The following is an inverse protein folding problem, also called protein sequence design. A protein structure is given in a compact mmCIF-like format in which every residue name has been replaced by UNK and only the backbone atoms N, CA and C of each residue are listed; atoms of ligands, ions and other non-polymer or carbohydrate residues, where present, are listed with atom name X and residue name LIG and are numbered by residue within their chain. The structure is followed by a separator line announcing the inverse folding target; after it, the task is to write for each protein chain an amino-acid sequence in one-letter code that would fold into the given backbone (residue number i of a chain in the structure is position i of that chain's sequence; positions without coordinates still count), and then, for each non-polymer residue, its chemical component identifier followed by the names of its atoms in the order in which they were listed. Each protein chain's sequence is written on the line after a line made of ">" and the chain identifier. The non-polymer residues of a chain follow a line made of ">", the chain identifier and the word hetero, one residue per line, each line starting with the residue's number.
data_IF_379832581715
#
_entry.id   IF_379832581715
#
_cell.length_a   1.000
_cell.length_b   1.000
_cell.length_c   1.000
_cell.angle_alpha   90.00
_cell.angle_beta   90.00
_cell.angle_gamma   90.00
#
_symmetry.space_group_name_H-M   'P 1'
#
loop_
_entity.id
_entity.type
_entity.pdbx_description
1 polymer ?
#
# COMPACT_ATOMS: atom_id res chain seq x y z
N UNK A 1 -5.65 -25.74 -5.78
CA UNK A 1 -7.19 -25.28 -5.67
C UNK A 1 -7.47 -24.23 -6.24
N UNK A 2 -8.70 -24.21 -6.92
CA UNK A 2 -8.80 -22.99 -7.85
C UNK A 2 -10.09 -22.07 -7.17
N UNK A 3 -10.11 -21.43 -6.73
CA UNK A 3 -10.96 -20.36 -6.24
C UNK A 3 -11.82 -19.65 -6.54
N UNK A 4 -13.01 -19.67 -6.64
CA UNK A 4 -14.07 -18.52 -6.61
C UNK A 4 -14.94 -17.73 -5.85
N UNK A 5 -15.48 -17.11 -5.86
CA UNK A 5 -16.35 -15.91 -5.04
C UNK A 5 -16.98 -17.14 -3.97
N UNK A 6 -18.07 -17.95 -4.69
CA UNK A 6 -18.95 -18.62 -4.12
C UNK A 6 -18.55 -20.29 -4.28
N UNK A 7 -17.80 -20.16 -4.48
CA UNK A 7 -16.88 -21.84 -4.39
C UNK A 7 -15.64 -22.00 -5.22
N UNK A 8 -15.02 -23.07 -4.30
CA UNK A 8 -14.19 -23.34 -5.19
C UNK A 8 -14.05 -24.61 -5.24
N UNK A 9 -13.05 -25.47 -6.06
CA UNK A 9 -12.69 -27.18 -6.69
C UNK A 9 -11.24 -27.01 -5.96
N UNK A 10 -11.07 -28.01 -5.38
CA UNK A 10 -9.57 -28.81 -4.78
C UNK A 10 -9.27 -29.76 -5.20
N UNK A 11 -8.21 -30.66 -5.98
CA UNK A 11 -7.98 -31.50 -6.44
C UNK A 11 -6.66 -32.18 -5.50
N UNK A 12 -6.92 -33.34 -4.85
CA UNK A 12 -5.63 -33.84 -4.78
C UNK A 12 -4.70 -34.72 -5.61
N UNK A 13 -3.71 -34.93 -5.85
CA UNK A 13 -2.96 -35.29 -6.57
C UNK A 13 -1.83 -36.03 -5.60
N UNK A 14 -1.89 -37.63 -5.85
CA UNK A 14 -1.22 -38.33 -4.90
C UNK A 14 -0.47 -39.74 -6.63
N UNK A 15 0.46 -39.81 -5.75
CA UNK A 15 1.05 -40.79 -6.86
C UNK A 15 1.51 -41.89 -6.44
N UNK A 16 0.47 -43.07 -6.87
CA UNK A 16 0.79 -44.62 -6.19
C UNK A 16 1.93 -45.04 -5.99
N UNK A 17 2.35 -46.50 -6.11
CA UNK A 17 3.75 -47.18 -5.74
C UNK A 17 4.01 -47.73 -7.30
N UNK A 18 3.24 -47.51 -8.09
CA UNK A 18 3.22 -47.69 -9.91
C UNK A 18 3.46 -46.75 -10.49
N UNK A 19 3.68 -45.41 -9.79
CA UNK A 19 4.50 -43.96 -10.36
C UNK A 19 3.08 -43.37 -10.83
N UNK A 20 1.81 -44.13 -10.62
CA UNK A 20 0.95 -43.34 -11.94
C UNK A 20 0.09 -41.79 -10.33
N UNK A 21 -0.40 -41.17 -10.97
CA UNK A 21 -0.84 -40.04 -10.15
C UNK A 21 -2.51 -40.23 -10.45
N UNK A 22 -2.91 -40.16 -9.32
CA UNK A 22 -4.37 -40.27 -9.44
C UNK A 22 -4.84 -38.81 -9.01
N UNK A 23 -6.23 -39.13 -9.01
CA UNK A 23 -6.76 -37.07 -8.90
C UNK A 23 -8.13 -37.29 -8.24
N UNK A 24 -8.24 -37.02 -7.38
CA UNK A 24 -9.44 -36.58 -6.26
C UNK A 24 -10.12 -35.30 -6.52
N UNK A 25 -11.21 -35.07 -7.21
CA UNK A 25 -11.58 -33.70 -7.30
C UNK A 25 -13.09 -33.57 -6.21
N UNK A 26 -13.02 -32.35 -5.57
CA UNK A 26 -14.09 -32.31 -4.72
C UNK A 26 -14.59 -30.83 -5.08
N UNK A 27 -15.90 -30.40 -4.73
CA UNK A 27 -16.53 -29.08 -4.86
C UNK A 27 -17.03 -28.46 -3.44
N UNK A 28 -16.20 -27.74 -3.02
CA UNK A 28 -16.62 -27.43 -1.76
C UNK A 28 -17.38 -25.61 -2.32
N UNK A 29 -18.47 -25.17 -1.22
CA UNK A 29 -18.62 -23.88 -1.41
C UNK A 29 -17.31 -22.68 -0.39
N UNK A 30 -17.26 -21.52 -0.16
CA UNK A 30 -16.29 -20.84 0.30
C UNK A 30 -17.33 -19.95 1.31
N UNK A 31 -18.40 -21.21 1.72
CA UNK A 31 -19.08 -20.60 3.52
C UNK A 31 -18.07 -21.30 4.34
N UNK A 32 -17.98 -20.94 5.55
CA UNK A 32 -16.98 -21.49 6.71
C UNK A 32 -17.23 -22.80 7.18
N UNK A 33 -18.12 -23.32 7.00
CA UNK A 33 -18.50 -24.95 7.61
C UNK A 33 -18.09 -25.80 6.71
N UNK A 34 -18.23 -25.30 5.22
CA UNK A 34 -17.91 -26.14 3.96
C UNK A 34 -16.33 -25.95 3.54
N UNK A 35 -15.60 -24.52 4.07
CA UNK A 35 -14.18 -24.72 4.01
C UNK A 35 -13.48 -25.51 5.91
N UNK A 36 -14.43 -25.69 6.42
CA UNK A 36 -13.99 -26.68 7.54
C UNK A 36 -14.02 -28.00 6.86
N UNK A 37 -15.24 -28.44 6.33
CA UNK A 37 -15.09 -29.70 5.36
C UNK A 37 -13.91 -30.04 4.65
N UNK A 38 -13.54 -28.80 3.68
CA UNK A 38 -12.64 -29.20 2.69
C UNK A 38 -11.19 -29.47 3.59
N UNK A 39 -11.15 -28.61 4.62
CA UNK A 39 -9.71 -28.80 5.35
C UNK A 39 -9.77 -30.32 6.23
N UNK A 40 -10.78 -30.72 6.86
CA UNK A 40 -10.83 -32.28 7.53
C UNK A 40 -10.93 -33.28 6.07
N UNK A 41 -11.24 -32.97 4.98
CA UNK A 41 -11.36 -33.91 3.63
C UNK A 41 -9.71 -33.74 3.50
N UNK A 42 -9.16 -33.01 3.50
CA UNK A 42 -7.58 -32.79 3.16
C UNK A 42 -6.94 -33.59 3.75
N UNK A 43 -6.75 -33.21 5.31
CA UNK A 43 -6.33 -34.26 6.48
C UNK A 43 -6.70 -35.28 6.74
N UNK A 44 -7.75 -36.04 6.55
CA UNK A 44 -8.15 -37.40 6.41
C UNK A 44 -7.59 -37.75 4.72
N UNK A 45 -7.16 -37.20 3.83
CA UNK A 45 -6.20 -37.99 2.77
C UNK A 45 -4.90 -37.73 3.00
N UNK A 46 -4.45 -37.15 3.98
CA UNK A 46 -2.76 -36.69 4.45
C UNK A 46 -2.15 -35.59 3.44
N UNK A 47 -2.95 -34.79 2.94
CA UNK A 47 -2.78 -34.04 1.86
C UNK A 47 -2.80 -32.73 2.68
N UNK A 48 -1.55 -32.42 3.48
CA UNK A 48 -1.21 -31.15 4.59
C UNK A 48 -0.86 -29.68 3.47
N UNK A 49 0.33 -30.43 2.16
CA UNK A 49 0.39 -29.07 1.22
C UNK A 49 -0.36 -28.68 0.15
N UNK A 50 -0.71 -27.60 0.39
CA UNK A 50 -1.78 -27.22 -0.17
C UNK A 50 -1.64 -25.86 -1.38
N UNK A 51 -2.07 -25.78 -2.45
CA UNK A 51 -1.56 -24.68 -3.38
C UNK A 51 -2.73 -24.30 -4.13
N UNK A 52 -3.09 -22.79 -3.73
CA UNK A 52 -4.54 -22.09 -4.52
C UNK A 52 -4.42 -20.77 -5.38
N UNK A 53 -4.55 -20.72 -6.43
CA UNK A 53 -4.36 -19.47 -6.69
C UNK A 53 -4.74 -17.68 -6.18
N UNK A 54 -4.24 -16.61 -6.47
CA UNK A 54 -4.24 -15.60 -5.48
C UNK A 54 -5.80 -14.39 -6.88
N UNK A 55 -6.33 -15.06 -7.20
CA UNK A 55 -7.74 -14.86 -7.26
C UNK A 55 -8.35 -13.72 -6.69
N UNK A 56 -8.44 -12.42 -7.03
CA UNK A 56 -8.84 -11.51 -5.97
C UNK A 56 -9.21 -11.29 -4.69
N UNK A 57 -9.90 -11.32 -3.83
CA UNK A 57 -10.04 -11.54 -2.13
C UNK A 57 -10.14 -12.95 -1.49
N UNK A 58 -10.62 -13.97 -2.68
CA UNK A 58 -11.84 -14.65 -2.21
C UNK A 58 -11.01 -15.96 -1.54
N UNK A 59 -9.03 -15.79 -1.99
CA UNK A 59 -8.37 -16.79 -1.13
C UNK A 59 -8.34 -16.54 0.24
N UNK A 60 -8.41 -15.39 0.63
CA UNK A 60 -7.91 -15.08 2.19
C UNK A 60 -8.60 -16.36 3.05
N UNK A 61 -10.21 -16.34 2.97
CA UNK A 61 -10.92 -16.87 3.90
C UNK A 61 -10.67 -18.53 3.85
N UNK A 62 -10.23 -19.23 2.62
CA UNK A 62 -9.52 -19.98 2.52
C UNK A 62 -8.77 -20.44 2.95
N UNK A 63 -7.08 -19.59 2.96
CA UNK A 63 -6.21 -19.58 3.23
C UNK A 63 -5.94 -19.45 5.37
N UNK A 64 -7.05 -18.23 5.74
CA UNK A 64 -7.18 -18.04 7.05
C UNK A 64 -7.62 -19.47 7.84
N UNK A 65 -8.28 -20.31 6.98
CA UNK A 65 -9.34 -22.05 7.69
C UNK A 65 -7.73 -23.02 7.45
N UNK A 66 -7.18 -22.89 6.55
CA UNK A 66 -6.11 -24.04 6.50
C UNK A 66 -4.77 -23.86 6.93
N UNK A 67 -4.50 -22.56 7.22
CA UNK A 67 -3.02 -22.21 7.27
C UNK A 67 -2.69 -22.81 9.05
N UNK A 68 -3.43 -22.96 9.91
CA UNK A 68 -3.52 -24.10 10.89
C UNK A 68 -3.03 -25.23 10.92
N UNK A 69 -3.42 -25.77 9.81
CA UNK A 69 -3.36 -27.47 9.72
C UNK A 69 -2.73 -27.81 8.42
N UNK A 70 -2.27 -26.56 7.48
CA UNK A 70 -1.70 -26.74 6.41
C UNK A 70 -1.01 -26.07 5.93
N UNK A 71 0.59 -26.53 5.29
CA UNK A 71 1.20 -25.50 4.64
C UNK A 71 0.40 -25.32 3.01
N UNK A 72 0.12 -24.14 3.21
CA UNK A 72 -0.56 -23.28 2.34
C UNK A 72 0.46 -22.32 1.01
N UNK A 73 -0.22 -22.48 0.09
CA UNK A 73 1.26 -21.89 -0.81
C UNK A 73 0.16 -20.90 -1.48
N UNK A 74 0.02 -19.66 -2.11
CA UNK A 74 -0.76 -18.70 -2.78
C UNK A 74 0.46 -18.24 -3.70
N UNK A 75 -0.06 -18.98 -5.29
CA UNK A 75 0.58 -18.15 -6.22
C UNK A 75 -0.17 -17.31 -6.91
N UNK A 76 0.27 -16.29 -7.39
CA UNK A 76 -0.48 -15.35 -8.49
C UNK A 76 -0.55 -16.02 -9.77
N UNK A 77 -1.82 -15.63 -10.53
CA UNK A 77 -2.59 -16.33 -11.41
C UNK A 77 -1.89 -16.36 -12.66
N UNK A 78 -0.62 -15.68 -13.20
CA UNK A 78 0.49 -15.51 -13.82
C UNK A 78 1.22 -16.60 -13.83
N UNK A 79 1.69 -17.66 -12.69
CA UNK A 79 2.60 -18.41 -12.63
C UNK A 79 1.82 -19.93 -12.88
N UNK A 80 0.56 -20.04 -12.85
CA UNK A 80 0.00 -20.49 -12.92
C UNK A 80 -1.17 -21.22 -13.94
N UNK A 81 -1.04 -19.91 -15.14
CA UNK A 81 -1.56 -20.08 -16.05
C UNK A 81 -1.52 -21.42 -16.89
N UNK A 82 -2.79 -22.29 -17.12
CA UNK A 82 -2.77 -23.25 -17.79
C UNK A 82 -2.24 -23.04 -19.31
N UNK A 83 -1.68 -23.89 -20.51
CA UNK A 83 -1.95 -23.48 -21.69
C UNK A 83 -3.00 -23.74 -22.48
N UNK A 84 -3.23 -23.63 -23.92
CA UNK A 84 -4.25 -23.09 -24.27
C UNK A 84 -5.23 -24.39 -24.53
N UNK A 85 -6.29 -24.69 -24.17
CA UNK A 85 -7.07 -25.96 -24.20
C UNK A 85 -8.80 -25.90 -23.37
N UNK A 86 -9.45 -26.37 -23.74
CA UNK A 86 -11.08 -26.37 -23.42
C UNK A 86 -10.63 -26.18 -21.82
N UNK A 87 -11.04 -24.76 -21.44
CA UNK A 87 -10.92 -24.19 -19.80
C UNK A 87 -12.50 -25.16 -19.42
N UNK A 88 -11.59 -25.87 -17.40
CA UNK A 88 -12.89 -26.04 -16.61
C UNK A 88 -12.48 -25.99 -15.35
N UNK A 89 -13.46 -25.59 -14.59
CA UNK A 89 -12.72 -25.17 -13.08
C UNK A 89 -12.05 -26.79 -12.65
N UNK A 90 -12.53 -27.39 -13.15
CA UNK A 90 -12.10 -29.41 -12.59
C UNK A 90 -10.78 -29.36 -13.26
N UNK A 91 -10.51 -28.80 -14.28
CA UNK A 91 -8.98 -29.33 -15.14
C UNK A 91 -8.21 -27.98 -14.91
N UNK A 92 -8.71 -27.01 -14.34
CA UNK A 92 -8.16 -25.67 -13.55
C UNK A 92 -6.87 -25.96 -11.98
N UNK A 93 -8.43 -26.62 -11.32
CA UNK A 93 -7.89 -27.68 -10.03
C UNK A 93 -6.25 -28.62 -10.12
N UNK A 94 -6.84 -29.45 -11.14
CA UNK A 94 -5.78 -30.65 -11.34
C UNK A 94 -4.84 -29.99 -12.30
N UNK A 95 -4.24 -28.85 -12.94
CA UNK A 95 -3.30 -28.56 -13.46
C UNK A 95 -2.49 -27.80 -12.34
N UNK A 96 -2.89 -26.98 -11.29
CA UNK A 96 -2.20 -26.13 -10.37
C UNK A 96 -1.84 -27.56 -9.28
N UNK A 97 -2.51 -28.02 -9.11
CA UNK A 97 -2.05 -29.35 -8.25
C UNK A 97 -0.79 -30.29 -9.05
N UNK A 98 -0.85 -30.38 -10.48
CA UNK A 98 0.10 -31.27 -11.00
C UNK A 98 1.48 -30.00 -11.18
N UNK A 99 0.92 -29.09 -11.13
CA UNK A 99 2.57 -27.50 -11.00
C UNK A 99 3.18 -27.57 -9.97
N UNK A 100 2.40 -27.43 -8.67
CA UNK A 100 2.70 -27.57 -7.49
C UNK A 100 3.21 -29.18 -7.02
N UNK A 101 2.95 -29.98 -7.25
CA UNK A 101 3.62 -31.62 -7.45
C UNK A 101 4.79 -31.68 -7.37
N UNK A 102 5.26 -30.68 -8.87
CA UNK A 102 6.46 -30.44 -9.37
C UNK A 102 7.36 -29.61 -9.11
N UNK A 103 6.91 -29.05 -8.09
CA UNK A 103 7.72 -27.81 -7.23
C UNK A 103 7.49 -26.39 -8.42
N UNK A 104 6.73 -26.61 -9.58
CA UNK A 104 7.07 -25.53 -11.08
C UNK A 104 6.01 -24.45 -10.45
N UNK A 105 5.59 -24.32 -8.94
CA UNK A 105 4.90 -23.06 -8.70
C UNK A 105 5.43 -22.42 -7.45
N UNK A 106 5.63 -20.84 -7.66
CA UNK A 106 6.48 -19.74 -7.55
C UNK A 106 5.55 -19.25 -6.48
N UNK A 107 5.32 -19.75 -5.05
CA UNK A 107 4.68 -18.87 -4.01
C UNK A 107 4.76 -17.26 -4.49
N UNK A 108 3.73 -16.78 -3.86
CA UNK A 108 3.18 -15.22 -3.29
C UNK A 108 4.11 -15.29 -2.06
N UNK A 109 4.63 -14.06 -1.41
CA UNK A 109 4.78 -13.80 0.22
C UNK A 109 3.55 -13.22 0.89
N UNK A 110 2.88 -14.47 1.73
CA UNK A 110 2.54 -14.03 2.69
C UNK A 110 2.91 -14.06 3.75
N UNK A 111 2.93 -12.84 4.67
CA UNK A 111 3.05 -13.16 6.13
C UNK A 111 2.25 -13.43 7.22
N UNK A 112 2.62 -13.66 8.25
CA UNK A 112 2.03 -14.25 9.56
C UNK A 112 0.56 -13.31 9.62
N UNK A 113 -0.55 -13.80 10.35
CA UNK A 113 -1.67 -13.60 10.32
C UNK A 113 -1.66 -11.66 10.98
N UNK A 114 -0.56 -11.80 11.99
CA UNK A 114 -1.07 -10.31 12.66
C UNK A 114 -0.30 -9.83 11.39
N UNK A 115 0.41 -9.82 11.15
CA UNK A 115 1.44 -8.60 10.18
C UNK A 115 0.32 -8.32 8.81
N UNK A 116 -0.43 -9.32 8.23
CA UNK A 116 -1.11 -9.04 7.27
C UNK A 116 -2.66 -8.69 7.95
N UNK A 117 -2.95 -8.63 9.10
CA UNK A 117 -3.94 -7.80 10.05
C UNK A 117 -3.41 -5.78 9.88
N UNK A 118 -2.16 -6.25 10.28
CA UNK A 118 -1.44 -4.54 10.28
C UNK A 118 -1.83 -3.95 8.66
N UNK A 119 -1.34 -4.91 7.83
CA UNK A 119 -1.05 -4.21 6.43
C UNK A 119 -2.52 -3.71 6.19
N UNK A 120 -3.28 -4.53 5.92
CA UNK A 120 -4.80 -4.26 6.13
C UNK A 120 -4.96 -3.12 6.37
N UNK A 121 -5.01 -2.56 7.69
CA UNK A 121 -4.99 -1.51 8.21
C UNK A 121 -4.52 -0.12 7.71
N UNK A 122 -3.00 -0.88 8.01
CA UNK A 122 -1.88 0.28 7.32
C UNK A 122 -2.38 0.81 5.70
N UNK A 123 -2.95 -0.16 4.90
CA UNK A 123 -3.42 0.31 3.63
C UNK A 123 -4.78 0.87 3.28
N UNK A 124 -5.46 0.71 4.57
CA UNK A 124 -6.73 1.27 4.79
C UNK A 124 -6.60 2.78 4.79
N UNK A 125 -5.99 3.44 5.96
CA UNK A 125 -5.11 4.49 6.56
C UNK A 125 -4.52 4.99 5.09
N UNK A 126 -3.48 4.33 4.51
CA UNK A 126 -3.43 5.28 3.00
C UNK A 126 -4.79 5.48 2.39
N UNK A 127 -5.90 4.78 1.94
CA UNK A 127 -7.03 4.95 1.54
C UNK A 127 -7.32 6.42 1.78
N UNK A 128 -7.58 6.61 3.51
CA UNK A 128 -8.79 7.94 4.00
C UNK A 128 -7.24 9.23 3.90
N UNK A 129 -6.21 8.90 3.77
CA UNK A 129 -5.59 10.08 3.60
C UNK A 129 -5.43 10.22 1.58
N UNK A 130 -5.96 9.36 1.06
CA UNK A 130 -5.68 9.60 -0.28
C UNK A 130 -7.06 9.82 -0.61
N UNK A 131 -8.09 9.92 -0.04
CA UNK A 131 -9.92 10.58 0.38
C UNK A 131 -9.68 12.00 1.10
N UNK A 132 -8.46 12.27 1.66
CA UNK A 132 -8.30 13.18 2.57
C UNK A 132 -7.64 14.37 1.40
N UNK A 133 -7.04 14.10 0.47
CA UNK A 133 -6.13 14.70 -0.67
C UNK A 133 -6.75 14.76 -1.28
N UNK A 134 -8.25 14.25 -2.04
CA UNK A 134 -9.82 14.56 -3.10
C UNK A 134 -10.08 15.83 -2.05
N UNK A 135 -10.65 15.40 -0.99
CA UNK A 135 -11.40 16.59 -0.51
C UNK A 135 -10.58 17.80 -0.60
N UNK A 136 -9.39 18.09 -0.42
CA UNK A 136 -8.81 19.08 -0.13
C UNK A 136 -8.41 19.62 -1.64
N UNK A 137 -8.38 19.20 -2.50
CA UNK A 137 -8.75 19.56 -4.59
C UNK A 137 -9.85 20.04 -4.47
N UNK A 138 -11.08 18.93 -3.65
CA UNK A 138 -12.10 19.63 -4.23
C UNK A 138 -12.81 21.35 -3.25
N UNK A 139 -11.82 21.15 -2.09
CA UNK A 139 -12.35 22.45 -1.24
C UNK A 139 -11.67 23.49 -2.11
N UNK A 140 -10.16 23.42 -2.70
CA UNK A 140 -9.45 24.73 -3.33
C UNK A 140 -9.99 24.60 -4.49
N UNK A 141 -10.88 24.04 -5.33
CA UNK A 141 -11.72 24.09 -6.49
C UNK A 141 -12.72 25.23 -6.27
N UNK A 142 -13.32 24.94 -4.82
CA UNK A 142 -14.70 25.65 -4.37
C UNK A 142 -14.38 27.42 -4.14
N UNK A 143 -13.15 27.70 -3.84
CA UNK A 143 -12.23 28.72 -3.52
C UNK A 143 -12.04 29.43 -4.95
N UNK A 144 -11.32 29.14 -5.88
CA UNK A 144 -10.78 28.72 -6.94
C UNK A 144 -12.15 29.85 -7.62
N UNK A 145 -13.46 28.73 -7.89
CA UNK A 145 -14.62 29.16 -8.99
C UNK A 145 -15.24 30.59 -8.24
N UNK A 146 -14.95 30.71 -6.78
CA UNK A 146 -15.50 31.82 -5.79
C UNK A 146 -14.74 33.28 -6.12
N UNK A 147 -13.46 32.89 -6.80
CA UNK A 147 -12.44 33.79 -7.34
C UNK A 147 -11.61 34.60 -5.59
N UNK A 148 -12.04 33.51 -4.50
CA UNK A 148 -10.90 33.48 -3.46
C UNK A 148 -9.23 32.77 -3.76
N UNK A 149 -8.45 33.91 -4.09
CA UNK A 149 -6.64 33.16 -4.21
C UNK A 149 -5.94 33.13 -2.81
N UNK A 150 -6.50 32.20 -1.94
CA UNK A 150 -5.40 32.31 -0.79
C UNK A 150 -4.83 30.99 -1.08
N UNK A 151 -4.42 30.41 -2.13
CA UNK A 151 -3.18 29.59 -2.75
C UNK A 151 -1.84 30.80 -2.72
N UNK A 152 -2.35 31.74 -3.85
CA UNK A 152 -1.50 32.78 -3.71
C UNK A 152 -0.75 33.64 -2.58
N UNK A 153 -1.11 33.58 -1.67
CA UNK A 153 -0.92 34.18 -0.41
C UNK A 153 -0.27 33.30 0.56
N UNK A 154 -0.82 31.94 0.55
CA UNK A 154 -0.77 30.88 1.73
C UNK A 154 -0.18 29.61 1.36
N UNK A 155 1.07 29.56 1.99
CA UNK A 155 1.87 27.98 1.65
C UNK A 155 0.89 26.66 1.97
N UNK A 156 -0.08 26.79 2.62
CA UNK A 156 -1.08 25.51 2.87
C UNK A 156 -2.59 26.53 3.40
N UNK A 157 -3.17 26.18 2.30
CA UNK A 157 -4.43 26.77 2.08
C UNK A 157 -5.68 26.27 3.45
N UNK A 158 -5.25 25.06 3.76
CA UNK A 158 -5.68 23.87 5.21
C UNK A 158 -5.08 24.78 6.66
N UNK A 159 -4.01 25.69 6.28
CA UNK A 159 -3.59 26.17 7.13
C UNK A 159 -4.36 27.12 8.73
N UNK A 160 -3.58 27.35 9.47
CA UNK A 160 -4.29 27.96 10.83
C UNK A 160 -4.72 29.14 10.16
N UNK A 161 -4.21 29.76 10.06
CA UNK A 161 -4.92 31.41 9.07
C UNK A 161 -5.56 31.78 8.04
N UNK A 162 -5.68 30.46 7.07
CA UNK A 162 -6.22 30.38 5.68
C UNK A 162 -7.36 29.72 6.48
N UNK A 163 -7.54 28.90 6.92
CA UNK A 163 -8.63 27.92 7.98
C UNK A 163 -9.51 28.81 8.41
N UNK A 164 -9.22 29.67 9.26
CA UNK A 164 -9.82 30.67 10.04
C UNK A 164 -10.53 32.02 9.10
N UNK A 165 -9.72 32.28 8.00
CA UNK A 165 -10.11 32.92 7.02
C UNK A 165 -11.23 32.81 5.99
N UNK A 166 -11.20 31.40 5.91
CA UNK A 166 -12.42 30.51 4.72
C UNK A 166 -13.62 30.41 6.21
N UNK A 167 -12.92 30.11 7.51
CA UNK A 167 -14.19 30.25 8.62
C UNK A 167 -14.90 30.95 8.19
N UNK A 168 -14.82 32.37 8.36
CA UNK A 168 -15.09 33.72 8.44
C UNK A 168 -15.84 33.55 7.03
N UNK A 169 -15.35 33.59 5.70
CA UNK A 169 -16.16 33.61 4.82
C UNK A 169 -17.41 33.13 4.53
N UNK A 170 -17.22 31.97 5.52
CA UNK A 170 -18.70 30.79 5.25
C UNK A 170 -19.53 31.20 5.70
N UNK A 171 -19.37 31.69 7.37
CA UNK A 171 -20.29 32.20 8.26
C UNK A 171 -21.08 33.50 8.32
N UNK A 172 -19.87 34.70 6.99
CA UNK A 172 -20.41 35.78 6.91
C UNK A 172 -20.42 36.02 5.12
N UNK A 173 -21.07 35.28 4.63
CA UNK A 173 -21.27 35.56 3.04
C UNK A 173 -21.71 36.40 2.22
N UNK A 174 -20.38 37.51 1.90
CA UNK A 174 -20.73 38.53 0.99
C UNK A 174 -20.40 40.01 2.38
N UNK A 175 -20.44 39.92 3.26
CA UNK A 175 -19.78 40.70 4.29
C UNK A 175 -18.18 40.74 4.06
N UNK A 176 -17.66 41.88 4.22
CA UNK A 176 -16.65 42.61 4.29
C UNK A 176 -16.02 42.80 5.48
N UNK A 177 -14.82 41.99 6.25
CA UNK A 177 -14.25 41.87 7.00
C UNK A 177 -12.52 42.13 7.21
N UNK A 178 -11.92 42.71 8.29
CA UNK A 178 -10.34 42.47 8.08
C UNK A 178 -9.73 41.61 8.25
N UNK A 179 -8.88 40.57 7.14
CA UNK A 179 -8.29 39.70 7.24
C UNK A 179 -7.28 39.45 9.07
N UNK A 180 -6.62 40.62 9.18
CA UNK A 180 -5.67 40.94 10.20
C UNK A 180 -5.22 39.89 11.29
N UNK A 181 -7.08 40.33 11.79
CA UNK A 181 -7.40 39.10 13.15
C UNK A 181 -6.73 37.88 13.11
N UNK A 182 -6.95 36.95 11.54
CA UNK A 182 -7.09 35.66 11.68
C UNK A 182 -5.89 35.35 11.00
N UNK A 183 -4.59 36.40 10.88
CA UNK A 183 -3.36 35.96 9.92
C UNK A 183 -2.53 35.64 11.46
N UNK A 184 -1.74 34.47 11.42
CA UNK A 184 -0.79 34.11 12.32
C UNK A 184 0.12 35.00 12.25
N UNK A 185 1.06 35.42 12.93
CA UNK A 185 2.18 36.76 13.21
C UNK A 185 3.71 36.11 12.75
N UNK A 186 3.60 34.71 12.38
CA UNK A 186 4.86 34.31 11.23
C UNK A 186 4.34 34.17 9.90
N UNK A 187 3.27 35.00 9.47
CA UNK A 187 2.82 34.73 8.07
C UNK A 187 3.51 36.15 7.46
N UNK A 188 4.64 35.73 6.39
CA UNK A 188 5.41 36.34 5.56
C UNK A 188 4.43 37.45 4.46
N UNK A 189 3.58 37.36 4.29
CA UNK A 189 2.35 37.67 3.40
C UNK A 189 2.31 39.15 3.88
N UNK A 190 2.35 40.09 3.45
CA UNK A 190 1.78 41.34 3.49
C UNK A 190 0.03 41.15 4.01
N UNK A 191 -0.50 41.79 4.71
CA UNK A 191 -2.62 41.96 4.93
C UNK A 191 -2.70 42.45 4.20
N UNK A 192 -2.26 43.61 3.36
CA UNK A 192 -2.98 44.37 2.24
C UNK A 192 -3.25 42.88 1.23
N UNK A 193 -2.14 42.07 1.08
CA UNK A 193 -2.15 41.05 -0.12
C UNK A 193 -3.10 40.11 -0.06
N UNK A 194 -3.00 39.36 1.66
CA UNK A 194 -4.23 38.78 1.78
C UNK A 194 -5.60 39.16 1.64
N UNK A 195 -6.15 40.49 2.27
CA UNK A 195 -7.45 41.47 1.81
C UNK A 195 -7.81 41.53 0.49
N UNK A 196 -6.71 41.49 -0.67
CA UNK A 196 -7.09 41.85 -1.56
C UNK A 196 -7.36 39.75 -2.04
N UNK A 197 -6.89 39.01 -1.73
CA UNK A 197 -7.07 37.62 -2.24
C UNK A 197 -8.27 37.08 -1.85
N UNK A 198 -9.14 37.24 -0.82
CA UNK A 198 -10.42 37.48 -0.29
C UNK A 198 -11.37 38.40 -0.63
N UNK A 199 -11.16 38.73 -1.62
CA UNK A 199 -11.99 39.58 -2.55
C UNK A 199 -12.57 39.02 -3.75
N UNK A 200 -13.34 37.83 -3.15
CA UNK A 200 -14.24 36.40 -4.04
C UNK A 200 -16.01 36.84 -3.32
N UNK A 201 -16.51 36.34 -4.32
CA UNK A 201 -17.99 36.06 -3.54
C UNK A 201 -18.36 34.35 -3.77
N UNK A 202 -19.27 34.00 -2.59
CA UNK A 202 -19.48 32.64 -2.57
C UNK A 202 -20.61 32.50 -3.16
N UNK A 203 -21.04 31.49 -4.24
CA UNK A 203 -22.40 31.56 -4.49
C UNK A 203 -22.95 30.24 -3.44
N UNK A 204 -24.14 30.59 -3.14
CA UNK A 204 -25.17 29.40 -2.54
C UNK A 204 -24.21 28.07 -2.54
N UNK A 205 -24.37 27.30 -3.50
CA UNK A 205 -24.02 26.29 -3.34
C UNK A 205 -23.04 26.02 -3.24
N UNK A 206 -22.06 27.25 -3.61
CA UNK A 206 -20.42 26.68 -3.38
C UNK A 206 -20.29 26.66 -2.24
N UNK A 207 -20.47 27.67 -1.20
CA UNK A 207 -20.64 27.87 0.43
C UNK A 207 -21.02 26.36 1.10
N UNK A 208 -22.11 26.11 0.59
CA UNK A 208 -23.25 24.76 1.06
C UNK A 208 -22.03 23.78 0.84
N UNK A 209 -21.50 23.62 -0.66
CA UNK A 209 -20.69 22.45 -0.78
C UNK A 209 -19.23 22.44 0.34
N UNK A 210 -18.72 23.79 0.10
CA UNK A 210 -17.38 23.67 1.24
C UNK A 210 -17.94 23.55 2.77
N UNK A 211 -18.96 23.48 2.92
CA UNK A 211 -19.11 23.14 4.15
C UNK A 211 -19.23 21.67 4.46
N UNK A 212 -20.01 21.23 3.23
CA UNK A 212 -20.40 20.04 3.53
C UNK A 212 -18.74 19.07 3.27
N UNK A 213 -17.58 19.35 2.44
CA UNK A 213 -16.48 19.15 1.69
C UNK A 213 -15.57 19.41 3.38
N UNK A 214 -15.96 20.10 4.56
CA UNK A 214 -15.12 20.78 5.29
C UNK A 214 -15.57 19.27 6.52
N UNK A 215 -16.96 19.20 6.65
CA UNK A 215 -17.49 18.20 7.66
C UNK A 215 -17.15 16.64 7.36
N UNK A 216 -16.84 16.52 5.76
CA UNK A 216 -16.21 14.84 5.88
C UNK A 216 -14.75 15.05 5.88
N UNK A 217 -14.01 16.13 5.08
CA UNK A 217 -12.41 16.20 5.71
C UNK A 217 -12.37 15.93 7.62
N UNK A 218 -13.20 16.82 8.28
CA UNK A 218 -13.06 16.75 9.73
C UNK A 218 -13.31 14.71 9.97
N UNK A 219 -14.33 14.20 9.85
CA UNK A 219 -14.25 12.87 9.66
C UNK A 219 -13.69 12.12 9.06
N UNK A 220 -12.46 12.02 7.92
CA UNK A 220 -11.73 11.51 7.75
C UNK A 220 -10.95 11.56 8.71
N UNK A 221 -10.70 12.62 9.22
CA UNK A 221 -9.35 12.68 9.90
C UNK A 221 -9.39 12.50 11.41
N UNK A 222 -10.88 12.24 11.99
CA UNK A 222 -10.95 11.42 12.88
C UNK A 222 -10.86 10.03 12.86
N UNK A 223 -11.65 9.19 11.61
CA UNK A 223 -10.99 7.97 11.48
C UNK A 223 -10.34 7.74 11.30
N UNK A 224 -8.95 7.90 10.82
CA UNK A 224 -7.27 8.63 10.67
C UNK A 224 -6.83 8.18 12.14
N UNK A 225 -7.38 9.15 12.54
CA UNK A 225 -6.87 8.92 14.21
C UNK A 225 -7.05 7.91 15.19
N UNK A 226 -8.63 7.34 14.51
CA UNK A 226 -9.21 5.97 15.34
C UNK A 226 -8.07 4.73 15.02
N UNK A 227 -7.96 5.01 13.35
CA UNK A 227 -7.07 3.80 12.87
C UNK A 227 -5.83 3.80 13.56
N UNK A 228 -4.82 4.85 13.33
CA UNK A 228 -3.92 5.09 13.81
C UNK A 228 -3.32 4.35 15.09
N UNK A 229 -4.22 4.57 15.96
CA UNK A 229 -4.97 4.47 17.62
C UNK A 229 -4.58 2.74 17.44
N UNK A 230 -5.55 2.29 16.33
CA UNK A 230 -5.75 0.73 16.44
C UNK A 230 -4.18 -0.02 15.72
N UNK A 231 -3.74 0.33 15.18
CA UNK A 231 -2.22 0.50 14.55
C UNK A 231 -1.59 -0.01 15.17
N UNK A 232 -1.38 1.30 16.15
CA UNK A 232 0.11 1.71 17.02
C UNK A 232 -0.31 0.17 18.30
N UNK A 233 -1.74 0.03 18.41
CA UNK A 233 -1.53 -1.06 19.68
C UNK A 233 -1.25 -2.35 19.19
N UNK A 234 -1.97 -3.08 17.98
CA UNK A 234 -1.18 -4.20 17.18
C UNK A 234 -0.11 -4.22 17.28
N UNK A 235 1.05 -3.02 16.77
CA UNK A 235 2.12 -2.99 16.65
C UNK A 235 2.62 -3.22 17.98
N UNK A 236 2.63 -3.19 18.62
CA UNK A 236 3.32 -3.09 19.93
C UNK A 236 4.21 -4.72 20.08
N UNK A 237 3.62 -5.90 19.39
CA UNK A 237 4.38 -6.75 19.56
C UNK A 237 5.67 -7.06 18.60
N UNK A 238 5.96 -5.88 17.96
CA UNK A 238 6.71 -5.62 17.13
C UNK A 238 7.87 -4.19 17.43
N UNK A 239 7.84 -3.98 18.88
CA UNK A 239 8.63 -2.99 19.01
C UNK A 239 10.11 -2.89 18.81
N UNK A 240 10.46 -3.97 18.98
CA UNK A 240 12.48 -4.11 18.51
C UNK A 240 12.32 -4.23 17.73
N UNK A 241 11.40 -4.52 16.72
CA UNK A 241 11.79 -4.62 15.26
C UNK A 241 11.50 -2.89 14.56
N UNK A 242 10.93 -1.99 15.30
CA UNK A 242 10.02 -0.84 15.22
C UNK A 242 11.51 0.42 15.75
N UNK A 243 12.11 -0.16 16.53
CA UNK A 243 13.10 0.82 17.06
C UNK A 243 14.33 0.55 16.24
N UNK A 244 14.68 -0.71 15.76
CA UNK A 244 15.44 -1.06 14.48
C UNK A 244 15.54 -0.30 13.22
N UNK A 245 14.10 0.00 13.02
CA UNK A 245 14.37 0.72 11.76
C UNK A 245 13.82 2.34 11.79
N UNK A 246 13.43 2.73 13.23
CA UNK A 246 14.08 4.33 13.31
C UNK A 246 15.81 4.72 13.39
N UNK A 247 16.26 3.47 13.35
CA UNK A 247 17.80 4.09 13.45
C UNK A 247 17.95 4.14 11.70
N UNK A 248 17.12 3.76 11.10
CA UNK A 248 17.40 3.92 9.57
C UNK A 248 16.85 5.52 9.03
N UNK A 249 18.17 6.10 8.12
CA UNK A 249 17.99 7.46 7.43
C UNK A 249 16.59 7.98 7.13
N UNK A 250 16.32 8.86 7.74
CA UNK A 250 14.71 9.69 6.94
C UNK A 250 13.20 8.78 7.63
N UNK A 251 13.36 7.49 8.31
CA UNK A 251 12.38 6.84 9.16
C UNK A 251 13.03 8.07 10.23
N UNK A 252 11.58 8.43 10.63
CA UNK A 252 11.60 9.98 11.79
C UNK A 252 10.32 9.57 13.02
N UNK A 253 9.22 8.56 12.71
CA UNK A 253 8.13 8.31 13.74
C UNK A 253 8.29 6.66 13.56
N UNK A 254 7.11 6.16 14.15
CA UNK A 254 7.35 5.11 14.92
C UNK A 254 5.75 4.59 13.72
N UNK A 255 5.29 5.41 13.40
CA UNK A 255 3.91 4.88 12.14
C UNK A 255 4.53 4.36 10.77
N UNK A 256 5.61 5.43 10.34
CA UNK A 256 6.22 4.96 9.11
C UNK A 256 7.05 3.42 9.31
N UNK A 257 7.94 3.44 10.58
CA UNK A 257 8.17 2.36 10.67
C UNK A 257 7.38 0.85 10.34
N UNK A 258 6.52 0.90 11.40
CA UNK A 258 5.24 0.07 11.11
C UNK A 258 4.58 -0.02 9.81
N UNK A 259 4.49 0.63 9.03
CA UNK A 259 4.05 0.73 7.35
C UNK A 259 5.10 0.12 6.93
N UNK A 260 6.32 0.19 6.98
CA UNK A 260 7.22 -0.62 6.32
C UNK A 260 6.88 -1.80 6.47
N UNK A 261 6.85 -2.15 8.19
CA UNK A 261 7.14 -3.85 8.51
C UNK A 261 5.94 -4.28 8.14
N UNK A 262 5.05 -3.68 8.28
CA UNK A 262 3.37 -3.94 7.64
C UNK A 262 3.74 -4.83 6.07
N UNK A 263 4.42 -4.18 5.13
CA UNK A 263 4.44 -4.76 3.96
C UNK A 263 5.60 -5.73 3.68
N UNK A 264 6.79 -5.64 4.82
CA UNK A 264 7.65 -6.59 4.67
C UNK A 264 7.79 -7.57 5.55
N UNK A 265 7.12 -7.89 6.35
CA UNK A 265 7.23 -8.44 7.73
C UNK A 265 8.26 -8.03 8.66
N UNK A 266 8.90 -9.00 10.00
CA UNK A 266 9.78 -8.96 10.55
C UNK A 266 10.57 -10.08 10.53
N UNK A 267 10.39 -10.96 9.53
CA UNK A 267 11.26 -12.12 9.26
C UNK A 267 11.72 -11.93 7.51
N UNK A 268 13.01 -11.42 7.72
CA UNK A 268 13.76 -11.32 6.36
C UNK A 268 14.45 -12.57 5.89
N UNK A 269 14.33 -14.10 6.26
CA UNK A 269 14.35 -15.24 5.84
C UNK A 269 13.30 -15.94 4.40
N UNK A 270 12.23 -15.14 4.66
CA UNK A 270 11.69 -15.56 3.44
C UNK A 270 11.95 -14.34 2.35
N UNK A 271 13.11 -13.83 2.05
CA UNK A 271 13.83 -13.09 0.91
C UNK A 271 14.99 -13.57 0.78
N UNK A 272 15.34 -14.62 -0.15
CA UNK A 272 16.86 -15.33 -0.24
C UNK A 272 18.36 -13.82 0.03
N UNK A 273 17.66 -12.90 -0.53
CA UNK A 273 18.71 -11.43 -0.78
C UNK A 273 17.74 -9.78 -0.26
N UNK A 274 18.47 -9.30 -0.19
CA UNK A 274 18.39 -7.88 -0.30
C UNK A 274 17.62 -7.66 -1.74
N UNK A 275 18.27 -7.99 -2.57
CA UNK A 275 18.18 -8.18 -4.11
C UNK A 275 16.35 -8.02 -4.24
N UNK A 276 16.06 -9.63 -3.91
CA UNK A 276 14.96 -10.11 -4.26
C UNK A 276 13.99 -9.61 -3.49
N UNK A 277 14.01 -9.01 -2.23
CA UNK A 277 13.50 -7.92 -1.22
C UNK A 277 13.54 -6.70 -2.26
N UNK A 278 14.27 -6.11 -2.92
CA UNK A 278 14.09 -4.73 -3.58
C UNK A 278 13.39 -4.65 -4.61
N UNK A 279 13.62 -6.29 -5.30
CA UNK A 279 12.89 -6.66 -6.72
C UNK A 279 11.42 -6.77 -6.63
N UNK A 280 10.87 -7.34 -5.23
CA UNK A 280 9.70 -7.63 -5.20
C UNK A 280 9.30 -6.20 -4.93
N UNK A 281 9.63 -5.18 -3.90
CA UNK A 281 9.16 -3.82 -3.78
C UNK A 281 9.23 -3.00 -4.97
N UNK A 282 9.83 -3.75 -6.04
CA UNK A 282 9.52 -2.58 -7.56
C UNK A 282 10.72 -1.62 -7.61
N UNK A 283 11.35 -1.31 -6.83
CA UNK A 283 12.74 -0.66 -6.59
C UNK A 283 13.75 -1.08 -7.67
N UNK A 284 13.77 -1.82 -8.52
CA UNK A 284 14.85 -2.41 -9.36
C UNK A 284 13.95 -2.26 -10.90
N UNK A 285 15.39 -1.98 -11.72
CA UNK A 285 14.95 -2.12 -12.87
C UNK A 285 14.34 -3.21 -13.76
N UNK A 286 13.75 -3.49 -14.62
CA UNK A 286 13.07 -4.71 -15.33
C UNK A 286 14.11 -5.16 -15.75
N UNK A 287 14.74 -5.97 -16.69
CA UNK A 287 15.68 -6.33 -17.54
C UNK A 287 14.72 -7.30 -18.53
N UNK A 288 13.73 -6.57 -19.54
CA UNK A 288 13.01 -6.71 -20.63
C UNK A 288 13.90 -7.18 -21.87
N UNK A 289 14.65 -8.60 -22.01
CA UNK A 289 15.61 -8.33 -23.16
C UNK A 289 15.14 -9.17 -23.85
N UNK A 290 15.16 -9.75 -25.54
CA UNK A 290 14.84 -10.50 -26.06
C UNK A 290 15.59 -10.71 -27.43
N UNK A 291 16.23 -11.64 -27.37
CA UNK A 291 16.99 -11.30 -29.05
C UNK A 291 18.27 -9.87 -29.12
N UNK A 292 19.00 -10.05 -27.94
CA UNK A 292 19.59 -9.39 -27.59
C UNK A 292 19.15 -7.51 -27.74
N UNK A 293 17.91 -7.46 -27.69
CA UNK A 293 16.98 -6.23 -27.94
C UNK A 293 16.32 -5.74 -26.76
N UNK A 294 17.34 -4.89 -25.48
CA UNK A 294 16.36 -3.96 -24.90
C UNK A 294 15.38 -3.72 -24.45
N UNK A 295 14.23 -4.03 -24.14
CA UNK A 295 12.81 -3.21 -24.55
C UNK A 295 12.62 -2.29 -23.72
N UNK A 296 13.02 -2.52 -22.50
CA UNK A 296 12.19 -1.41 -21.31
C UNK A 296 13.48 -2.05 -20.28
N UNK A 297 14.39 -1.11 -19.21
CA UNK A 297 14.77 -0.75 -17.91
C UNK A 297 13.98 -0.18 -17.04
N UNK A 298 12.33 0.14 -17.02
CA UNK A 298 11.17 1.10 -16.36
C UNK A 298 11.44 -0.25 -15.20
N UNK A 299 10.94 0.38 -14.02
CA UNK A 299 10.88 -0.37 -12.59
C UNK A 299 9.57 -0.85 -12.38
N UNK A 300 9.41 -2.15 -12.02
CA UNK A 300 8.48 -2.89 -12.05
C UNK A 300 6.94 -2.01 -11.43
N UNK A 301 5.61 -2.71 -11.53
CA UNK A 301 4.94 -1.74 -11.26
C UNK A 301 4.30 -2.42 -9.59
N UNK A 302 5.15 -3.32 -9.05
CA UNK A 302 4.86 -4.09 -7.77
C UNK A 302 5.34 -2.92 -6.48
N UNK A 303 4.58 -3.25 -5.33
CA UNK A 303 5.53 -2.35 -4.01
C UNK A 303 4.32 -1.25 -4.09
N UNK A 304 3.14 -0.94 -4.50
CA UNK A 304 2.09 -0.15 -4.55
C UNK A 304 2.06 0.97 -3.30
N UNK A 305 2.28 0.33 -2.33
CA UNK A 305 2.26 1.34 -0.79
C UNK A 305 3.54 1.02 -0.52
N UNK A 306 4.62 0.02 0.03
CA UNK A 306 5.77 0.04 0.03
C UNK A 306 6.78 1.42 -0.96
N UNK A 307 6.88 1.15 -2.03
CA UNK A 307 7.74 2.26 -2.88
C UNK A 307 7.23 3.41 -3.00
N UNK A 308 6.09 4.11 -3.11
CA UNK A 308 6.13 5.21 -2.45
C UNK A 308 6.35 5.66 -1.11
N UNK A 309 6.03 4.81 0.09
CA UNK A 309 7.05 4.99 1.83
C UNK A 309 8.12 5.27 1.59
N UNK A 310 8.62 4.41 0.92
CA UNK A 310 10.23 4.20 0.82
C UNK A 310 11.40 5.52 -0.05
N UNK A 311 10.18 6.23 -0.86
CA UNK A 311 10.80 7.49 -1.88
C UNK A 311 10.44 8.41 -0.99
N UNK A 312 9.47 8.79 -0.49
CA UNK A 312 9.24 9.32 0.67
C UNK A 312 10.27 9.72 2.50
N UNK A 313 10.82 8.76 2.65
CA UNK A 313 11.88 8.21 3.58
C UNK A 313 13.03 8.60 2.91
N UNK A 314 13.10 8.15 1.63
CA UNK A 314 14.40 8.64 0.97
C UNK A 314 14.83 10.19 0.39
N UNK A 315 13.26 10.98 0.28
CA UNK A 315 13.44 12.30 0.02
C UNK A 315 13.72 12.92 1.49
N UNK A 316 13.25 12.75 3.07
CA UNK A 316 13.75 12.97 4.21
C UNK A 316 14.97 12.82 4.21
N UNK A 317 16.00 11.65 4.09
CA UNK A 317 17.03 11.04 4.11
C UNK A 317 18.08 12.05 3.51
N UNK A 318 17.85 12.52 2.62
CA UNK A 318 18.58 13.13 1.43
C UNK A 318 18.12 14.90 1.49
N UNK A 319 17.35 15.23 2.10
CA UNK A 319 17.57 16.51 3.23
C UNK A 319 18.23 17.42 3.96
N UNK A 320 19.19 18.09 3.32
CA UNK A 320 20.21 18.98 4.28
C UNK A 320 21.42 17.67 4.49
N UNK A 321 22.33 18.47 5.42
CA UNK A 321 23.72 17.75 5.49
C UNK A 321 23.74 16.59 6.73
N UNK A 322 22.35 16.26 7.31
CA UNK A 322 22.29 15.13 8.32
C UNK A 322 22.67 13.54 7.90
N UNK A 323 22.64 13.90 6.58
CA UNK A 323 23.34 12.50 5.96
C UNK A 323 24.36 12.56 4.86
N UNK A 324 25.34 13.20 5.12
CA UNK A 324 26.31 13.51 3.45
C UNK A 324 26.73 12.63 2.91
N UNK A 325 26.74 11.40 2.95
CA UNK A 325 26.67 10.06 2.61
C UNK A 325 25.63 10.20 1.26
N UNK A 326 24.60 10.17 1.94
CA UNK A 326 22.98 10.36 1.52
C UNK A 326 23.54 11.05 0.06
N UNK A 327 23.29 12.35 0.74
CA UNK A 327 23.11 13.07 0.56
C UNK A 327 23.70 13.63 -0.78
N UNK A 328 25.43 13.26 -0.53
CA UNK A 328 26.19 13.53 -1.86
C UNK A 328 26.07 12.32 -2.86
N UNK A 329 25.75 11.33 -2.28
CA UNK A 329 25.08 9.91 -3.44
C UNK A 329 24.33 10.68 -4.20
N UNK A 330 22.83 11.03 -3.78
CA UNK A 330 21.53 11.82 -4.36
C UNK A 330 22.07 12.55 -5.23
N UNK A 331 22.82 13.55 -4.82
CA UNK A 331 23.47 14.85 -6.04
C UNK A 331 24.47 14.34 -7.11
N UNK A 332 25.09 13.07 -6.71
CA UNK A 332 26.04 12.34 -7.55
C UNK A 332 24.98 11.37 -8.76
N UNK A 333 24.24 10.92 -8.69
CA UNK A 333 22.91 9.94 -9.12
C UNK A 333 22.15 11.37 -10.06
N UNK A 334 21.80 12.46 -9.39
CA UNK A 334 20.86 13.20 -9.67
C UNK A 334 21.78 13.84 -11.33
N UNK A 335 23.28 14.40 -10.81
CA UNK A 335 23.43 15.11 -11.85
C UNK A 335 23.28 13.96 -13.58
N UNK A 336 24.16 12.39 -13.33
CA UNK A 336 23.92 11.45 -14.42
C UNK A 336 22.96 11.14 -14.66
N UNK A 337 21.49 10.87 -13.99
CA UNK A 337 20.71 10.29 -14.46
C UNK A 337 19.11 10.85 -14.15
N UNK A 338 19.10 11.98 -13.65
CA UNK A 338 17.84 13.12 -12.98
C UNK A 338 17.31 12.47 -11.92
N UNK A 339 16.82 13.58 -11.37
CA UNK A 339 15.97 13.31 -10.07
C UNK A 339 15.14 12.15 -9.52
N UNK A 340 14.30 12.04 -10.43
CA UNK A 340 13.54 10.80 -10.38
C UNK A 340 14.47 9.32 -10.17
N UNK A 341 15.17 9.19 -10.81
CA UNK A 341 15.99 7.72 -10.94
C UNK A 341 17.04 8.35 -9.65
N UNK A 342 17.65 9.09 -9.37
CA UNK A 342 18.23 8.97 -8.23
C UNK A 342 17.62 8.91 -6.74
N UNK A 343 16.55 8.90 -6.88
CA UNK A 343 15.85 9.07 -5.53
C UNK A 343 15.21 7.56 -5.15
N UNK A 344 15.31 6.84 -6.57
CA UNK A 344 14.27 5.63 -6.46
C UNK A 344 15.31 4.67 -6.03
N UNK A 345 16.66 5.33 -6.46
CA UNK A 345 18.30 4.40 -6.24
C UNK A 345 19.01 4.51 -4.52
N UNK A 346 18.56 5.54 -4.13
CA UNK A 346 18.70 5.90 -2.41
C UNK A 346 17.58 5.43 -1.52
N UNK A 347 16.14 5.09 -2.54
CA UNK A 347 15.10 4.26 -1.84
C UNK A 347 15.58 2.70 -1.49
N UNK A 348 16.04 2.78 -2.93
CA UNK A 348 16.29 0.90 -2.85
C UNK A 348 18.17 0.37 -1.51
N UNK A 349 18.78 1.83 -1.54
CA UNK A 349 20.02 1.86 -0.45
C UNK A 349 19.37 1.23 0.44
N UNK A 350 18.27 2.72 1.16
CA UNK A 350 17.79 2.34 2.44
C UNK A 350 17.09 0.96 2.78
N UNK A 351 15.87 0.39 1.88
CA UNK A 351 15.36 -0.83 1.67
C UNK A 351 16.81 -2.26 1.66
N UNK A 352 17.70 -2.10 1.25
CA UNK A 352 18.83 -3.12 1.39
C UNK A 352 19.39 -2.79 2.78
N UNK A 353 19.29 -1.68 3.35
CA UNK A 353 19.78 -1.85 4.81
C UNK A 353 18.74 -2.17 5.90
N UNK A 354 17.50 -1.99 5.56
CA UNK A 354 16.80 -2.19 6.48
C UNK A 354 16.21 -4.12 6.37
N UNK A 355 16.72 -4.42 5.05
CA UNK A 355 17.12 -6.18 5.10
C UNK A 355 17.68 -6.57 6.09
N UNK A 356 19.26 -6.14 6.48
CA UNK A 356 20.55 -6.30 6.91
C UNK A 356 20.17 -6.02 9.26
N UNK A 357 18.85 -5.19 8.90
CA UNK A 357 18.70 -4.58 10.49
C UNK A 357 17.89 -6.09 10.97
#
# INVERSE_FOLDING_TARGET
>A
MDVHRDFLIACIAATNAQGVTEYQSRRFSTYTGSLRELRDWLLANDCKDVCMESTGKYWFPVHNILEESCHVVVSHPKFVKAIKGKKTDKKDAQWIADLFKHDLVRGSFIPPKDIRQLRDLCRYWVKLSSYMTGEKNRAQNCLTVSNFKLDDVFSNVFGKSASAITTQLLEHPGEQFDVAPFVDGRCKTPIAQIQEAVDGIFTYEQAEKLKIIRGHMDSLERHKAELESLILEIAQNYLPQIELLLTVPGIHDAFTAIRILAEIGADMTVFDTSKHLCSWAGLTPQNAESAGKKKTTRIGKSGAYLKPLLIQVALAASRGEKHPEIYGKKQALQKRRGKKKAIVAIARRLLTAIYHI
#
